data_IF_039614396643
#
_entry.id   IF_039614396643
#
_cell.length_a   1.000
_cell.length_b   1.000
_cell.length_c   1.000
_cell.angle_alpha   90.00
_cell.angle_beta   90.00
_cell.angle_gamma   90.00
#
_symmetry.space_group_name_H-M   'P 1'
#
loop_
_entity.id
_entity.type
_entity.pdbx_description
1 polymer ?
#
# COMPACT_ATOMS: atom_id res chain seq x y z
N UNK A 1 -10.73 7.12 11.39
CA UNK A 1 -11.93 6.72 12.49
C UNK A 1 -11.71 5.03 12.20
N UNK A 2 -11.89 4.50 13.33
CA UNK A 2 -12.09 2.98 13.50
C UNK A 2 -13.49 2.75 12.57
N UNK A 3 -13.19 1.64 11.70
CA UNK A 3 -14.40 1.43 10.79
C UNK A 3 -14.85 -0.30 11.12
N UNK A 4 -13.87 -0.84 11.74
CA UNK A 4 -14.28 -1.56 12.67
C UNK A 4 -13.58 -1.90 13.60
N UNK A 5 -13.55 -3.50 14.30
CA UNK A 5 -12.45 -3.26 15.53
C UNK A 5 -10.77 -3.78 15.07
N UNK A 6 -9.99 -2.68 15.66
CA UNK A 6 -8.94 -2.97 15.17
C UNK A 6 -8.53 -2.67 14.46
N UNK A 7 -9.53 -1.86 13.43
CA UNK A 7 -9.59 -1.50 11.65
C UNK A 7 -9.81 0.28 11.77
N UNK A 8 -8.78 0.96 11.75
CA UNK A 8 -8.82 2.32 11.30
C UNK A 8 -8.45 2.89 10.01
N UNK A 9 -9.72 4.05 9.56
CA UNK A 9 -9.30 4.06 8.20
C UNK A 9 -8.38 5.55 8.37
N UNK A 10 -7.25 5.86 7.64
CA UNK A 10 -6.25 7.24 7.93
C UNK A 10 -6.66 7.75 6.44
N UNK A 11 -6.65 9.15 6.58
CA UNK A 11 -6.64 9.72 5.86
C UNK A 11 -5.31 10.50 5.74
N UNK A 12 -4.70 10.90 4.19
CA UNK A 12 -4.10 12.16 4.04
C UNK A 12 -4.29 13.34 3.26
N UNK A 13 -3.18 14.42 3.04
CA UNK A 13 -4.00 15.49 2.96
C UNK A 13 -4.49 15.66 1.49
N UNK A 14 -3.49 14.21 0.54
CA UNK A 14 -3.83 14.28 -0.48
C UNK A 14 -5.20 13.33 -1.09
N UNK A 15 -5.77 12.94 -0.03
CA UNK A 15 -6.75 11.46 0.17
C UNK A 15 -6.39 10.39 -0.60
N UNK A 16 -5.10 10.02 -0.10
CA UNK A 16 -5.15 8.65 -0.24
C UNK A 16 -5.73 8.13 1.02
N UNK A 17 -6.16 6.84 0.83
CA UNK A 17 -7.17 5.87 2.08
C UNK A 17 -5.93 4.80 2.64
N UNK A 18 -5.47 4.61 4.03
CA UNK A 18 -4.65 4.17 4.52
C UNK A 18 -5.24 3.20 5.62
N UNK A 19 -5.12 2.08 5.84
CA UNK A 19 -5.96 1.18 6.75
C UNK A 19 -5.17 0.59 7.70
N UNK A 20 -5.20 0.95 8.76
CA UNK A 20 -4.17 0.35 9.88
C UNK A 20 -5.32 -0.58 10.24
N UNK A 21 -4.08 -2.11 10.41
CA UNK A 21 -5.09 -2.71 11.26
C UNK A 21 -4.33 -3.22 12.13
N UNK A 22 -4.28 -3.27 13.56
CA UNK A 22 -4.15 -3.74 14.48
C UNK A 22 -4.41 -5.19 14.76
N UNK A 23 -3.21 -5.98 13.99
CA UNK A 23 -3.21 -7.98 14.49
C UNK A 23 -2.10 -7.98 15.46
N UNK A 24 -2.10 -8.18 16.42
CA UNK A 24 -1.10 -8.43 17.64
C UNK A 24 -0.55 -9.55 17.04
N UNK A 25 0.82 -10.17 16.68
CA UNK A 25 2.15 -8.82 17.29
C UNK A 25 2.15 -8.00 16.28
N UNK A 26 1.72 -7.67 15.61
CA UNK A 26 1.90 -6.46 14.40
C UNK A 26 0.79 -5.75 14.38
N UNK A 27 1.21 -4.47 13.34
CA UNK A 27 -0.10 -3.81 13.04
C UNK A 27 0.49 -3.23 11.46
N UNK A 28 -0.79 -3.61 10.50
CA UNK A 28 -0.65 -3.57 9.44
C UNK A 28 -1.28 -2.46 8.60
N UNK A 29 -0.27 -1.63 7.90
CA UNK A 29 -0.87 -0.75 6.75
C UNK A 29 -1.10 -1.70 6.09
N UNK A 30 -2.35 -0.92 5.48
CA UNK A 30 -3.03 -1.32 3.61
C UNK A 30 -3.18 -0.05 3.51
N UNK A 31 -2.60 0.21 1.74
CA UNK A 31 -3.78 0.78 0.50
C UNK A 31 -3.88 -0.31 -0.22
N UNK A 32 -5.50 0.32 -1.05
CA UNK A 32 -5.55 -0.62 -2.07
C UNK A 32 -5.20 0.67 -3.20
N UNK A 33 -4.58 0.19 -3.70
CA UNK A 33 -4.13 1.15 -4.65
C UNK A 33 -4.99 0.74 -6.54
N UNK A 34 -4.99 -0.02 -6.99
CA UNK A 34 -6.01 -0.38 -8.36
C UNK A 34 -6.57 -1.63 -8.26
N UNK A 35 -7.39 -2.35 -9.19
CA UNK A 35 -7.82 -3.26 -10.00
C UNK A 35 -6.91 -3.87 -10.66
N UNK A 36 -6.75 -5.46 -10.94
CA UNK A 36 -5.86 -5.89 -11.78
C UNK A 36 -6.39 -5.07 -13.48
N UNK A 37 -5.66 -5.30 -14.73
CA UNK A 37 -6.73 -4.80 -16.08
C UNK A 37 -6.82 -6.69 -16.15
N UNK A 38 -7.72 -6.77 -16.51
CA UNK A 38 -8.40 -7.71 -17.28
C UNK A 38 -7.43 -8.45 -18.48
N UNK A 39 -7.02 -7.45 -19.35
CA UNK A 39 -5.89 -8.17 -20.08
C UNK A 39 -4.81 -8.81 -19.71
N UNK A 40 -4.40 -10.44 -20.03
CA UNK A 40 -3.22 -10.82 -19.40
C UNK A 40 -1.89 -10.07 -20.07
N UNK A 41 -1.30 -9.75 -20.93
CA UNK A 41 -0.55 -8.56 -21.68
C UNK A 41 0.29 -7.70 -20.13
N UNK A 42 -1.05 -6.62 -20.42
CA UNK A 42 -0.62 -5.40 -19.37
C UNK A 42 -0.61 -5.68 -17.75
N UNK A 43 -1.19 -6.87 -17.34
CA UNK A 43 -0.92 -7.91 -16.02
C UNK A 43 0.51 -8.03 -15.76
N UNK A 44 1.17 -8.94 -16.99
CA UNK A 44 2.20 -9.12 -16.64
C UNK A 44 3.47 -8.04 -16.63
N UNK A 45 2.80 -6.55 -17.55
CA UNK A 45 3.98 -5.38 -17.20
C UNK A 45 3.79 -4.75 -16.50
N UNK A 46 2.64 -5.06 -15.32
CA UNK A 46 2.22 -4.27 -14.25
C UNK A 46 2.86 -5.17 -12.99
N UNK A 47 3.24 -6.60 -13.21
CA UNK A 47 3.66 -7.19 -12.21
C UNK A 47 5.27 -6.97 -11.85
N UNK A 48 6.14 -7.22 -13.37
CA UNK A 48 7.35 -6.31 -13.71
C UNK A 48 7.88 -5.22 -13.16
N UNK A 49 7.15 -4.07 -13.29
CA UNK A 49 6.97 -2.84 -12.42
C UNK A 49 6.93 -2.71 -10.96
N UNK A 50 5.73 -3.60 -10.43
CA UNK A 50 5.25 -3.62 -9.39
C UNK A 50 6.98 -4.20 -8.79
N UNK A 51 7.45 -5.26 -9.25
CA UNK A 51 8.62 -5.60 -8.49
C UNK A 51 9.79 -5.26 -9.09
N UNK A 52 9.76 -4.23 -9.53
CA UNK A 52 11.04 -3.44 -9.73
C UNK A 52 10.76 -2.31 -8.88
N UNK A 53 9.40 -1.56 -8.69
CA UNK A 53 9.36 -0.78 -7.48
C UNK A 53 9.88 -1.18 -5.84
N UNK A 54 8.71 -2.36 -5.20
CA UNK A 54 9.38 -3.41 -4.15
C UNK A 54 11.21 -3.41 -4.08
N UNK A 55 11.71 -3.60 -5.30
CA UNK A 55 13.44 -3.44 -5.43
C UNK A 55 13.91 -2.56 -5.45
N UNK A 56 13.96 -1.38 -5.87
CA UNK A 56 14.54 -0.02 -6.01
C UNK A 56 13.81 1.53 -5.28
N UNK A 57 12.90 1.40 -5.05
CA UNK A 57 11.47 2.41 -5.05
C UNK A 57 10.82 3.01 -3.65
N UNK A 58 10.42 1.40 -3.38
CA UNK A 58 9.95 1.13 -2.16
C UNK A 58 10.98 1.18 -0.92
N UNK A 59 10.70 2.24 0.00
CA UNK A 59 11.50 2.10 1.38
C UNK A 59 11.19 1.28 2.11
N UNK A 60 9.87 1.04 2.29
CA UNK A 60 8.70 0.03 3.83
C UNK A 60 7.63 -0.14 2.72
N UNK A 61 7.54 -1.66 3.14
CA UNK A 61 6.76 -2.33 2.56
C UNK A 61 6.26 -3.32 1.31
N UNK A 62 5.58 -3.54 0.52
CA UNK A 62 5.64 -4.13 -0.28
C UNK A 62 4.63 -3.99 -1.22
N UNK A 63 4.07 -3.62 -2.96
CA UNK A 63 3.28 -4.23 -3.84
C UNK A 63 2.51 -5.77 -3.43
N UNK A 64 1.36 -6.06 -3.51
CA UNK A 64 1.11 -7.48 -3.40
C UNK A 64 -0.13 -7.50 -4.22
N UNK A 65 -0.82 -8.53 -4.16
CA UNK A 65 -2.28 -8.51 -4.65
C UNK A 65 -3.36 -9.41 -3.23
N UNK A 66 -4.76 -9.00 -3.41
CA UNK A 66 -5.81 -9.41 -2.68
C UNK A 66 -6.56 -9.42 -3.16
N UNK A 67 -6.62 -10.68 -4.00
CA UNK A 67 -7.98 -11.03 -5.18
C UNK A 67 -7.50 -10.37 -6.31
N UNK A 68 -8.29 -9.65 -6.82
CA UNK A 68 -8.13 -8.60 -7.96
C UNK A 68 -7.73 -7.53 -8.04
N UNK A 69 -7.53 -7.43 -6.45
CA UNK A 69 -6.62 -5.88 -6.20
C UNK A 69 -5.14 -5.73 -6.26
N UNK A 70 -4.43 -4.54 -6.27
CA UNK A 70 -3.10 -4.49 -6.37
C UNK A 70 -3.37 -3.84 -5.02
N UNK A 71 -2.80 -4.39 -3.92
CA UNK A 71 -2.28 -3.79 -2.59
C UNK A 71 -0.75 -3.13 -2.56
N UNK A 72 -0.60 -2.03 -1.27
CA UNK A 72 0.44 -1.65 -0.74
C UNK A 72 0.19 -2.05 0.54
N UNK A 73 1.12 -3.20 0.84
CA UNK A 73 0.92 -3.27 2.52
C UNK A 73 2.46 -3.45 3.27
N UNK A 74 2.61 -2.14 4.58
CA UNK A 74 3.62 -3.00 5.60
C UNK A 74 3.04 -2.91 6.93
N UNK A 75 4.34 -3.64 7.39
CA UNK A 75 3.92 -5.04 8.51
C UNK A 75 4.93 -4.15 9.90
N UNK A 76 4.57 -3.90 10.63
CA UNK A 76 5.40 -3.32 11.72
C UNK A 76 5.16 -3.87 12.78
N UNK A 77 6.25 -4.36 13.98
CA UNK A 77 6.19 -5.43 15.23
C UNK A 77 6.31 -4.93 16.07
N UNK A 78 5.21 -4.75 16.84
CA UNK A 78 4.28 -3.91 18.04
C UNK A 78 5.29 -3.97 19.28
N UNK A 79 6.30 -4.66 19.10
CA UNK A 79 6.80 -5.18 20.60
C UNK A 79 8.09 -3.75 20.68
N UNK A 80 8.53 -2.96 20.02
CA UNK A 80 9.42 -2.06 20.00
C UNK A 80 8.72 -0.57 19.30
N UNK A 81 7.63 -0.99 18.92
CA UNK A 81 6.90 0.04 18.00
C UNK A 81 6.82 1.77 18.57
N UNK A 82 7.61 2.20 17.83
CA UNK A 82 7.28 3.54 18.32
C UNK A 82 6.23 4.53 17.51
N UNK A 83 6.00 5.83 18.22
CA UNK A 83 5.00 7.28 17.04
C UNK A 83 5.76 7.20 15.88
N UNK A 84 7.24 7.37 16.27
CA UNK A 84 7.77 8.54 14.60
C UNK A 84 8.53 6.73 13.85
N UNK A 85 8.43 5.54 14.11
CA UNK A 85 8.27 4.49 13.22
C UNK A 85 7.06 3.90 12.67
N UNK A 86 6.03 4.42 13.33
CA UNK A 86 4.88 4.54 12.64
C UNK A 86 4.56 5.63 11.55
N UNK A 87 5.32 6.61 12.00
CA UNK A 87 4.79 7.97 11.02
C UNK A 87 5.90 7.75 9.83
N UNK A 88 7.00 7.05 10.27
CA UNK A 88 7.78 6.73 8.85
C UNK A 88 7.35 5.88 8.07
N UNK A 89 7.04 4.95 8.77
CA UNK A 89 6.33 3.91 7.68
C UNK A 89 4.76 4.79 6.77
N UNK A 90 4.04 5.24 7.84
CA UNK A 90 3.00 6.03 7.42
C UNK A 90 3.37 6.83 5.78
N UNK A 91 3.91 7.61 6.25
CA UNK A 91 4.59 8.55 5.45
C UNK A 91 5.07 7.82 4.17
N UNK A 92 6.05 7.08 4.12
CA UNK A 92 6.84 6.30 2.92
C UNK A 92 5.72 5.65 2.08
N UNK A 93 4.65 5.30 2.35
CA UNK A 93 3.46 4.71 1.70
C UNK A 93 2.75 5.34 1.30
N UNK A 94 2.38 6.52 1.44
CA UNK A 94 1.80 7.53 1.07
C UNK A 94 2.53 8.35 -0.06
N UNK A 95 4.10 8.78 -0.07
CA UNK A 95 4.62 8.94 -0.98
C UNK A 95 4.91 8.38 -2.12
N UNK A 96 5.40 6.81 -1.82
CA UNK A 96 5.15 5.93 -2.59
C UNK A 96 3.97 5.82 -3.67
N UNK A 97 2.75 5.76 -2.94
CA UNK A 97 1.95 6.48 -4.05
C UNK A 97 1.90 7.66 -4.64
N UNK A 98 1.90 8.46 -4.42
CA UNK A 98 1.86 9.89 -4.87
C UNK A 98 2.94 10.13 -6.01
N UNK A 99 4.22 8.99 -6.11
CA UNK A 99 5.03 8.77 -6.79
C UNK A 99 4.58 8.01 -7.94
N UNK A 100 4.19 6.76 -7.58
CA UNK A 100 4.15 5.80 -8.69
C UNK A 100 2.53 5.68 -8.93
N UNK A 101 1.37 6.37 -8.46
CA UNK A 101 0.32 6.19 -9.29
C UNK A 101 -0.08 6.64 -11.02
N UNK A 102 0.86 7.84 -10.42
CA UNK A 102 0.66 8.48 -12.38
C UNK A 102 1.08 7.50 -13.35
N UNK A 103 2.53 6.97 -12.85
CA UNK A 103 3.07 5.97 -13.66
C UNK A 103 1.97 4.70 -13.73
N UNK A 104 1.71 3.95 -12.71
CA UNK A 104 0.70 3.38 -12.97
C UNK A 104 -1.21 3.35 -13.10
N UNK A 105 -1.25 5.11 -13.86
CA UNK A 105 -2.62 5.07 -14.22
C UNK A 105 -2.64 4.36 -15.85
N UNK A 106 -1.44 3.73 -16.76
CA UNK A 106 -1.79 3.57 -17.95
C UNK A 106 -2.44 1.87 -17.55
N UNK A 107 -2.69 0.82 -16.43
CA UNK A 107 -2.84 0.21 -16.66
C UNK A 107 -4.38 0.06 -15.74
N UNK A 108 -4.98 1.11 -15.10
CA UNK A 108 -6.23 1.36 -14.66
C UNK A 108 -6.82 1.51 -15.96
N UNK A 109 -8.00 0.33 -15.73
CA UNK A 109 -9.28 -0.01 -16.58
C UNK A 109 -10.37 1.46 -16.24
N UNK A 110 -10.65 1.95 -17.69
CA UNK A 110 -11.66 2.81 -17.27
C UNK A 110 -12.98 2.73 -17.16
#
# INVERSE_FOLDING_TARGET
>A
MEIEPNLWLAKNGDGAEVVAHFAPPVVILRVRVMELPASEPRRSELFRQLLEYNARELVHGSYGLEGDHVVLTDTLELENLDFSEFEASFDSITLALASHLGALAPYRER
#
